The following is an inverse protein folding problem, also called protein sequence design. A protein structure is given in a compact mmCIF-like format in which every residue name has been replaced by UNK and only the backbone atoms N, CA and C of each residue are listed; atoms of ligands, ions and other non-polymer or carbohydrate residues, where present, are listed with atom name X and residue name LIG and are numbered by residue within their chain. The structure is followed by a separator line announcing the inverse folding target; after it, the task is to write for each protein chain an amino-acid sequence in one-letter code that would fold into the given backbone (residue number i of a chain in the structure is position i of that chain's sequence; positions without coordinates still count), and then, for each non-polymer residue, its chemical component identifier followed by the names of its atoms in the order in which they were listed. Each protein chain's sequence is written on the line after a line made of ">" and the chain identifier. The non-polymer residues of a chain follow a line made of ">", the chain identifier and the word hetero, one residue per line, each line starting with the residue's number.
data_IF_332865905180
#
_entry.id   IF_332865905180
#
_cell.length_a   1.000
_cell.length_b   1.000
_cell.length_c   1.000
_cell.angle_alpha   90.00
_cell.angle_beta   90.00
_cell.angle_gamma   90.00
#
_symmetry.space_group_name_H-M   'P 1'
#
loop_
_entity.id
_entity.type
_entity.pdbx_description
1 polymer ?
#
# COMPACT_ATOMS: atom_id res chain seq x y z
N UNK A 1 30.19 9.29 31.08
CA UNK A 1 29.86 9.71 29.58
C UNK A 1 30.13 11.10 29.69
N UNK A 2 30.29 12.10 29.20
CA UNK A 2 30.06 14.14 28.93
C UNK A 2 28.68 14.29 28.44
N UNK A 3 28.15 14.96 28.74
CA UNK A 3 26.77 15.37 28.61
C UNK A 3 26.73 16.38 27.18
N UNK A 4 26.86 15.57 25.85
CA UNK A 4 26.54 16.26 24.89
C UNK A 4 25.03 16.65 24.43
N UNK A 5 24.70 17.75 23.90
CA UNK A 5 23.70 18.86 23.24
C UNK A 5 23.25 17.47 21.82
N UNK A 6 21.75 17.05 21.71
CA UNK A 6 21.67 16.37 20.59
C UNK A 6 21.93 16.93 19.38
N UNK A 7 22.63 18.18 19.55
CA UNK A 7 23.30 18.59 18.01
C UNK A 7 24.42 18.24 17.80
N UNK A 8 25.09 17.64 18.80
CA UNK A 8 26.84 17.10 19.12
C UNK A 8 26.65 15.38 19.02
N UNK A 9 25.48 15.26 18.54
CA UNK A 9 25.36 13.60 18.55
C UNK A 9 26.07 13.30 17.07
N UNK A 10 26.36 11.78 17.07
CA UNK A 10 26.14 11.33 15.49
C UNK A 10 25.25 10.69 15.45
N UNK A 11 25.06 11.14 14.03
CA UNK A 11 23.95 10.45 13.15
C UNK A 11 23.69 8.76 13.30
N UNK A 12 22.65 8.21 13.93
CA UNK A 12 22.63 7.02 13.45
C UNK A 12 22.11 6.52 12.18
N UNK A 13 22.72 5.74 11.48
CA UNK A 13 22.81 5.64 10.51
C UNK A 13 21.45 3.95 9.87
N UNK A 14 21.75 3.19 11.31
CA UNK A 14 20.90 1.99 11.38
C UNK A 14 20.58 1.53 12.22
N UNK A 15 19.33 1.70 12.39
CA UNK A 15 18.50 1.71 13.96
C UNK A 15 18.41 0.11 14.56
N UNK A 16 19.35 -1.06 15.37
CA UNK A 16 18.69 -2.12 15.77
C UNK A 16 17.47 -2.22 16.57
N UNK A 17 16.63 -2.88 16.23
CA UNK A 17 15.41 -3.55 16.62
C UNK A 17 15.50 -3.08 18.40
N UNK A 18 16.46 -2.88 19.20
CA UNK A 18 16.48 -2.95 20.57
C UNK A 18 17.26 -0.95 20.60
N UNK A 19 17.58 -0.59 20.32
CA UNK A 19 17.48 1.13 20.18
C UNK A 19 16.62 1.51 20.75
N UNK A 20 17.04 2.71 21.51
CA UNK A 20 15.65 3.49 22.26
C UNK A 20 15.40 4.83 21.39
N UNK A 21 13.87 5.44 21.30
CA UNK A 21 14.34 6.82 21.06
C UNK A 21 13.75 7.41 22.45
N UNK A 22 13.77 8.64 23.19
CA UNK A 22 13.37 9.32 23.96
C UNK A 22 12.20 9.70 23.95
N UNK A 23 11.35 9.75 24.29
CA UNK A 23 9.43 10.00 24.27
C UNK A 23 9.71 11.30 25.41
N UNK A 24 8.92 12.50 25.59
CA UNK A 24 8.39 12.97 26.08
C UNK A 24 6.64 12.60 26.40
N UNK A 25 6.39 12.49 27.36
CA UNK A 25 4.91 12.26 27.81
C UNK A 25 4.38 13.79 28.47
N UNK A 26 3.61 14.38 27.70
CA UNK A 26 3.33 15.90 28.15
C UNK A 26 2.34 15.71 28.78
N UNK A 27 1.56 14.64 28.91
CA UNK A 27 0.25 14.51 29.69
C UNK A 27 0.75 14.05 31.19
N UNK A 28 1.97 12.96 31.40
CA UNK A 28 2.58 13.08 32.69
C UNK A 28 3.78 13.66 33.01
N UNK A 29 4.46 14.63 32.42
CA UNK A 29 5.49 15.22 32.50
C UNK A 29 6.67 14.58 32.96
N UNK A 30 6.71 13.43 31.74
CA UNK A 30 7.57 12.36 32.29
C UNK A 30 8.79 12.17 30.72
N UNK A 31 9.28 11.43 30.99
CA UNK A 31 10.32 11.16 29.74
C UNK A 31 10.67 9.58 29.96
N UNK A 32 10.15 9.20 29.03
CA UNK A 32 10.27 7.57 28.71
C UNK A 32 11.12 7.01 27.75
N UNK A 33 10.91 6.18 27.18
CA UNK A 33 11.94 5.60 26.42
C UNK A 33 11.01 4.67 25.41
N UNK A 34 11.08 4.48 24.21
CA UNK A 34 10.11 3.99 23.09
C UNK A 34 11.35 2.92 22.17
N UNK A 35 11.34 1.19 21.88
CA UNK A 35 12.06 0.52 21.27
C UNK A 35 12.08 1.05 19.71
N UNK A 36 12.91 1.00 19.04
CA UNK A 36 13.14 1.25 17.47
C UNK A 36 12.09 0.25 16.85
N UNK A 37 12.12 -1.01 17.49
CA UNK A 37 10.78 -2.35 17.24
C UNK A 37 9.50 -1.86 17.69
N UNK A 38 9.30 -0.58 17.97
CA UNK A 38 8.05 -0.36 18.85
C UNK A 38 7.62 0.70 18.24
N UNK A 39 8.63 1.68 17.39
CA UNK A 39 8.00 2.74 17.17
C UNK A 39 6.87 2.86 16.44
N UNK A 40 6.67 2.13 15.39
CA UNK A 40 5.54 1.99 14.17
C UNK A 40 4.53 0.88 14.86
N UNK A 41 4.53 0.43 15.94
CA UNK A 41 3.60 -0.53 16.05
C UNK A 41 2.38 -0.03 16.92
N UNK A 42 2.44 0.98 17.12
CA UNK A 42 1.34 1.67 17.92
C UNK A 42 0.31 3.10 16.89
N UNK A 43 0.51 2.81 16.00
CA UNK A 43 -0.30 3.52 15.05
C UNK A 43 -1.79 3.29 15.22
N UNK A 44 -2.59 4.22 15.17
CA UNK A 44 -3.92 4.30 15.52
C UNK A 44 -4.37 3.68 14.12
N UNK A 45 -5.81 2.84 13.51
CA UNK A 45 -6.41 2.25 13.08
C UNK A 45 -6.23 3.12 11.56
N UNK A 46 -6.73 4.65 11.89
CA UNK A 46 -6.72 5.42 10.76
C UNK A 46 -8.37 4.83 10.00
N UNK A 47 -8.30 5.74 8.94
CA UNK A 47 -9.45 6.01 8.08
C UNK A 47 -9.27 6.29 7.24
N UNK A 48 -10.23 5.70 5.64
CA UNK A 48 -9.81 6.49 4.72
C UNK A 48 -9.62 7.78 4.69
N UNK A 49 -10.46 8.92 5.46
CA UNK A 49 -9.88 10.13 5.16
C UNK A 49 -8.65 10.74 5.99
N UNK A 50 -8.19 10.31 7.11
CA UNK A 50 -7.13 10.42 8.04
C UNK A 50 -6.30 8.61 8.26
N UNK A 51 -5.38 8.13 7.00
CA UNK A 51 -4.66 7.30 7.00
C UNK A 51 -3.66 7.12 8.40
N UNK A 52 -3.64 5.95 8.75
CA UNK A 52 -2.40 5.68 9.75
C UNK A 52 -1.43 6.43 9.60
N UNK A 53 -0.75 5.69 8.04
CA UNK A 53 0.32 6.07 7.57
C UNK A 53 -0.40 7.32 6.67
N UNK A 54 0.26 8.33 6.47
CA UNK A 54 -0.12 9.26 5.29
C UNK A 54 0.90 10.38 4.90
N UNK A 55 0.59 11.37 4.25
CA UNK A 55 1.48 12.54 3.87
C UNK A 55 1.57 13.87 4.70
N UNK A 56 2.12 14.66 4.88
CA UNK A 56 2.24 15.71 5.46
C UNK A 56 1.44 16.18 4.92
N UNK A 57 1.33 16.86 3.73
CA UNK A 57 0.78 17.37 2.48
C UNK A 57 -0.33 17.44 1.88
N UNK A 58 -0.83 15.64 2.06
CA UNK A 58 -1.87 15.31 1.53
C UNK A 58 -2.22 14.26 2.66
N UNK A 59 -2.76 14.14 3.80
CA UNK A 59 -3.90 13.68 4.64
C UNK A 59 -4.56 12.79 4.39
N UNK A 60 -5.24 12.58 3.01
CA UNK A 60 -6.20 12.17 2.48
C UNK A 60 -5.70 10.36 1.80
N UNK A 61 -4.62 10.17 1.83
CA UNK A 61 -3.35 9.77 1.17
C UNK A 61 -2.55 8.85 2.28
N UNK A 62 -2.84 7.50 1.96
CA UNK A 62 -2.61 6.42 2.73
C UNK A 62 -3.04 5.48 3.18
N UNK A 63 -1.90 4.81 3.81
CA UNK A 63 -2.41 3.07 4.61
C UNK A 63 -3.49 3.39 5.47
N UNK A 64 -4.20 2.48 5.95
CA UNK A 64 -4.99 2.17 7.11
C UNK A 64 -5.97 0.96 7.73
N UNK A 65 -5.92 0.90 8.45
CA UNK A 65 -6.55 -0.84 9.31
C UNK A 65 -8.34 -0.51 8.38
N UNK A 66 -8.99 -0.76 7.80
CA UNK A 66 -10.15 -0.73 7.37
C UNK A 66 -11.15 -1.17 7.80
N UNK A 67 -10.72 -2.34 8.74
CA UNK A 67 -11.50 -3.11 9.90
C UNK A 67 -10.28 -4.24 10.36
N UNK A 68 -11.32 -5.07 11.16
CA UNK A 68 -10.24 -6.35 11.64
C UNK A 68 -9.71 -7.47 10.50
N UNK A 69 -8.32 -7.16 10.48
CA UNK A 69 -7.78 -8.25 9.29
C UNK A 69 -7.88 -7.19 7.88
N UNK A 70 -7.76 -6.50 7.96
CA UNK A 70 -8.20 -5.62 6.53
C UNK A 70 -7.62 -4.51 6.69
N UNK A 71 -6.93 -3.94 5.46
CA UNK A 71 -5.91 -3.58 5.24
C UNK A 71 -6.89 -2.65 4.11
N UNK A 72 -6.68 -1.06 4.42
CA UNK A 72 -7.01 -0.20 3.06
C UNK A 72 -5.59 0.38 2.67
N UNK A 73 -5.98 0.78 1.00
CA UNK A 73 -5.45 2.26 0.81
C UNK A 73 -6.23 3.12 0.34
N UNK A 74 -6.01 4.66 0.35
CA UNK A 74 -6.99 5.75 0.03
C UNK A 74 -5.72 6.87 -0.64
N UNK A 75 -6.80 7.23 -1.36
CA UNK A 75 -6.25 8.17 -2.07
C UNK A 75 -7.75 9.19 -1.95
N UNK A 76 -7.16 10.41 -1.88
CA UNK A 76 -8.66 12.04 -1.54
C UNK A 76 -9.07 11.22 -0.71
N UNK A 77 -9.13 10.85 0.56
CA UNK A 77 -9.63 10.21 1.60
C UNK A 77 -10.87 9.33 1.14
N UNK A 78 -10.62 8.72 0.17
CA UNK A 78 -11.75 7.42 -0.45
C UNK A 78 -10.73 6.09 -0.72
N UNK A 79 -11.44 4.89 0.09
CA UNK A 79 -10.53 3.70 0.04
C UNK A 79 -10.95 3.26 -1.52
N UNK A 80 -9.30 2.98 -2.02
CA UNK A 80 -9.24 2.63 -3.10
C UNK A 80 -8.75 1.08 -3.38
N UNK A 81 -7.97 0.55 -2.97
CA UNK A 81 -7.21 -1.15 -2.62
C UNK A 81 -8.01 -1.31 -1.08
N UNK A 82 -8.13 -2.63 -1.16
CA UNK A 82 -8.71 -3.27 -0.11
C UNK A 82 -8.43 -4.64 0.17
N UNK A 83 -6.92 -5.26 1.27
CA UNK A 83 -6.78 -6.57 1.20
C UNK A 83 -7.40 -6.81 2.62
N UNK A 84 -8.44 -8.44 2.42
CA UNK A 84 -9.31 -8.93 3.67
C UNK A 84 -8.45 -9.96 3.96
N UNK A 85 -8.77 -10.15 5.23
CA UNK A 85 -8.12 -11.10 5.90
C UNK A 85 -8.34 -12.74 5.30
N UNK A 86 -9.00 -12.93 4.23
CA UNK A 86 -8.80 -14.01 3.29
C UNK A 86 -8.43 -14.14 2.46
N UNK A 87 -7.17 -12.75 2.22
CA UNK A 87 -6.40 -12.28 1.02
C UNK A 87 -6.95 -12.09 -0.19
N UNK A 88 -8.57 -11.97 -0.16
CA UNK A 88 -8.89 -11.13 -1.09
C UNK A 88 -8.39 -9.65 -1.31
N UNK A 89 -8.34 -9.41 -2.82
CA UNK A 89 -7.94 -7.78 -3.29
C UNK A 89 -8.86 -7.37 -4.00
N UNK A 90 -9.76 -6.53 -3.41
CA UNK A 90 -10.48 -5.69 -4.16
C UNK A 90 -10.29 -4.37 -4.49
N UNK A 91 -10.35 -3.55 -5.81
CA UNK A 91 -9.88 -2.07 -6.16
C UNK A 91 -11.48 -1.67 -6.68
N UNK A 92 -11.38 -0.51 -6.08
CA UNK A 92 -12.83 0.24 -6.30
C UNK A 92 -12.65 1.29 -7.70
N UNK A 93 -12.04 0.91 -8.35
CA UNK A 93 -11.52 1.76 -9.69
C UNK A 93 -11.27 1.11 -10.85
N UNK A 94 -10.60 1.68 -12.08
CA UNK A 94 -10.18 0.80 -13.12
C UNK A 94 -9.02 0.38 -12.60
N UNK A 95 -8.64 -1.11 -13.46
CA UNK A 95 -6.95 -1.65 -12.85
C UNK A 95 -6.29 -1.98 -14.81
N UNK A 96 -5.46 -0.56 -14.78
CA UNK A 96 -4.45 -1.09 -15.87
C UNK A 96 -3.41 -2.06 -15.64
N UNK A 97 -3.14 -2.56 -16.15
CA UNK A 97 -2.09 -3.51 -16.30
C UNK A 97 -0.90 -3.19 -17.05
N UNK A 98 -0.03 -2.22 -16.96
CA UNK A 98 1.07 -2.06 -18.12
C UNK A 98 2.44 -3.21 -17.96
N UNK A 99 2.36 -3.98 -19.14
CA UNK A 99 3.18 -5.10 -19.32
C UNK A 99 3.71 -5.77 -20.30
N UNK A 100 4.67 -6.61 -20.14
CA UNK A 100 4.61 -7.47 -21.97
C UNK A 100 3.75 -9.14 -21.71
N UNK A 101 2.97 -9.35 -20.15
CA UNK A 101 2.49 -10.30 -19.86
C UNK A 101 2.13 -10.61 -18.76
N UNK A 102 0.91 -10.75 -18.67
CA UNK A 102 -0.31 -10.99 -17.23
C UNK A 102 -0.96 -12.48 -17.46
N UNK A 103 -0.63 -12.92 -16.41
CA UNK A 103 -0.88 -14.28 -16.16
C UNK A 103 -2.06 -14.09 -15.25
N UNK A 104 -2.84 -14.83 -15.30
CA UNK A 104 -4.33 -15.05 -14.29
C UNK A 104 -4.35 -16.78 -14.53
N UNK A 105 -3.69 -17.46 -13.04
CA UNK A 105 -4.10 -19.00 -12.57
C UNK A 105 -5.36 -18.69 -11.79
N UNK A 106 -5.99 -18.81 -12.68
CA UNK A 106 -7.62 -19.04 -12.31
C UNK A 106 -8.14 -20.26 -12.51
N UNK A 107 -9.27 -21.13 -11.80
CA UNK A 107 -10.11 -22.32 -12.58
C UNK A 107 -11.33 -21.53 -13.44
N UNK A 108 -11.26 -20.14 -12.62
CA UNK A 108 -12.87 -19.38 -13.42
C UNK A 108 -12.13 -17.81 -13.52
N UNK A 109 -12.34 -17.51 -14.91
CA UNK A 109 -12.28 -15.87 -14.78
C UNK A 109 -13.70 -15.08 -15.77
N UNK A 110 -14.18 -14.66 -14.59
CA UNK A 110 -15.76 -14.22 -14.86
C UNK A 110 -15.87 -12.57 -15.78
N UNK A 111 -16.19 -12.69 -16.56
CA UNK A 111 -16.66 -10.84 -17.29
C UNK A 111 -17.44 -11.00 -17.36
N UNK A 112 -18.08 -9.51 -16.47
CA UNK A 112 -19.67 -9.24 -16.36
C UNK A 112 -19.75 -7.87 -17.99
N UNK A 113 -18.75 -7.50 -18.60
CA UNK A 113 -18.60 -6.77 -19.53
C UNK A 113 -19.31 -7.16 -21.02
N UNK A 114 -19.56 -6.30 -21.87
CA UNK A 114 -20.33 -6.72 -23.35
C UNK A 114 -19.73 -7.17 -24.38
N UNK A 115 -18.25 -6.74 -24.00
CA UNK A 115 -16.92 -6.85 -24.91
C UNK A 115 -16.00 -6.99 -24.16
N UNK A 116 -15.10 -7.52 -25.11
CA UNK A 116 -13.39 -8.23 -24.76
C UNK A 116 -12.99 -7.75 -26.18
N UNK A 117 -11.66 -6.70 -25.89
CA UNK A 117 -10.93 -6.31 -27.00
C UNK A 117 -9.93 -6.92 -26.80
N UNK A 118 -9.26 -7.64 -28.26
CA UNK A 118 -8.11 -8.52 -27.81
C UNK A 118 -7.21 -7.42 -29.22
N UNK A 119 -6.28 -7.41 -28.85
CA UNK A 119 -5.50 -7.06 -29.45
C UNK A 119 -5.43 -5.47 -29.90
N UNK A 120 -6.02 -4.35 -29.23
CA UNK A 120 -6.46 -3.13 -29.48
C UNK A 120 -5.14 -2.10 -29.99
N UNK A 121 -5.06 -1.23 -31.23
CA UNK A 121 -3.78 -0.54 -31.48
C UNK A 121 -4.47 0.34 -32.19
N UNK A 122 -3.44 1.28 -32.64
CA UNK A 122 -4.15 2.95 -32.76
C UNK A 122 -4.14 2.29 -34.28
N UNK A 123 -3.78 1.44 -34.74
CA UNK A 123 -3.73 1.45 -36.47
C UNK A 123 -3.98 -0.01 -36.79
N UNK A 124 -5.27 -0.62 -36.45
CA UNK A 124 -5.58 -1.79 -36.73
C UNK A 124 -5.00 -2.35 -38.39
N UNK A 125 -4.69 -3.46 -38.33
CA UNK A 125 -4.49 -4.06 -39.98
C UNK A 125 -3.80 -5.18 -39.62
N UNK A 126 -4.24 -6.42 -40.95
CA UNK A 126 -4.17 -7.90 -40.74
C UNK A 126 -2.71 -8.28 -39.87
N UNK A 127 -1.77 -7.64 -39.92
CA UNK A 127 0.02 -7.64 -39.57
C UNK A 127 -0.32 -7.16 -37.75
N UNK A 128 -1.29 -6.10 -37.38
CA UNK A 128 -1.33 -6.17 -35.94
C UNK A 128 -2.47 -7.06 -35.39
N UNK A 129 -2.83 -7.91 -36.06
CA UNK A 129 -3.56 -9.07 -35.61
C UNK A 129 -2.95 -10.51 -35.68
N UNK A 130 -2.59 -10.64 -36.55
CA UNK A 130 -1.78 -11.82 -36.38
C UNK A 130 -0.58 -12.58 -35.66
N UNK A 131 -1.29 -13.67 -35.00
CA UNK A 131 -1.11 -14.40 -33.59
C UNK A 131 -1.90 -14.15 -32.46
N UNK A 132 -3.05 -12.98 -32.45
CA UNK A 132 -3.85 -12.88 -31.36
C UNK A 132 -5.27 -13.69 -31.42
N UNK A 133 -5.56 -13.95 -30.38
CA UNK A 133 -6.60 -15.00 -30.46
C UNK A 133 -6.30 -15.62 -28.88
N UNK A 134 -7.72 -16.41 -28.90
CA UNK A 134 -8.09 -17.22 -27.72
C UNK A 134 -7.32 -18.69 -28.11
N UNK A 135 -6.64 -19.30 -27.47
CA UNK A 135 -6.15 -20.57 -27.46
C UNK A 135 -6.50 -21.96 -25.82
N UNK A 136 -7.36 -22.33 -26.77
CA UNK A 136 -7.61 -23.78 -25.47
C UNK A 136 -6.43 -24.38 -25.70
N UNK A 137 -5.83 -24.66 -24.69
CA UNK A 137 -4.77 -26.18 -24.35
C UNK A 137 -5.51 -26.88 -23.72
N UNK A 138 -5.85 -28.24 -24.44
CA UNK A 138 -6.27 -29.47 -23.33
C UNK A 138 -5.39 -30.28 -22.99
#
# INVERSE_FOLDING_TARGET
>A
MANKKITELDAVTTLASTDVVPVVDVSADTTHKITAANLFRTLPDGTAAAPSLSFASDAGNGVFLAGTDTVGISTGGTQRVTVDGSGNVTISGDLTVSGATTTVESTTVTIDDKNIELGSVASPSNTTADGGGITLKG
#
